data_IF_654202031061
#
_entry.id   IF_654202031061
#
_cell.length_a   1.000
_cell.length_b   1.000
_cell.length_c   1.000
_cell.angle_alpha   90.00
_cell.angle_beta   90.00
_cell.angle_gamma   90.00
#
_symmetry.space_group_name_H-M   'P 1'
#
loop_
_entity.id
_entity.type
_entity.pdbx_description
1 polymer ?
#
# COMPACT_ATOMS: atom_id res chain seq x y z
N UNK A 1 31.30 -3.69 72.06
CA UNK A 1 30.21 -4.82 71.92
C UNK A 1 28.96 -5.03 71.13
N UNK A 2 28.25 -5.07 70.46
CA UNK A 2 29.21 -6.75 69.39
C UNK A 2 27.58 -6.99 68.95
N UNK A 3 27.77 -6.83 67.37
CA UNK A 3 27.46 -7.90 65.91
C UNK A 3 25.90 -7.80 66.00
N UNK A 4 25.77 -7.07 64.71
CA UNK A 4 24.99 -8.02 63.23
C UNK A 4 24.07 -8.66 63.88
N UNK A 5 23.02 -8.56 62.57
CA UNK A 5 22.68 -9.73 61.82
C UNK A 5 20.94 -8.70 60.83
N UNK A 6 21.56 -8.20 59.46
CA UNK A 6 20.92 -8.80 58.65
C UNK A 6 19.93 -9.74 58.72
N UNK A 7 18.93 -9.21 57.99
CA UNK A 7 17.66 -10.24 57.43
C UNK A 7 17.02 -9.76 56.36
N UNK A 8 17.77 -10.31 55.21
CA UNK A 8 16.90 -10.01 53.65
C UNK A 8 15.65 -10.29 53.83
N UNK A 9 14.56 -9.07 53.41
CA UNK A 9 13.16 -10.19 52.77
C UNK A 9 13.33 -9.51 51.15
N UNK A 10 14.03 -10.45 50.51
CA UNK A 10 13.26 -10.65 49.10
C UNK A 10 12.12 -10.78 48.72
N UNK A 11 11.74 -9.32 47.88
CA UNK A 11 10.26 -9.73 47.33
C UNK A 11 10.52 -9.51 45.81
N UNK A 12 10.69 -10.73 45.89
CA UNK A 12 10.53 -11.07 44.13
C UNK A 12 9.20 -10.82 43.24
N UNK A 13 9.11 -9.29 43.19
CA UNK A 13 8.12 -8.85 42.11
C UNK A 13 8.41 -9.94 40.63
N UNK A 14 7.53 -10.89 40.51
CA UNK A 14 7.36 -11.78 39.09
C UNK A 14 6.76 -10.68 38.29
N UNK A 15 7.70 -9.91 37.52
CA UNK A 15 6.83 -9.16 36.58
C UNK A 15 6.54 -9.94 35.14
N UNK A 16 4.70 -10.13 35.23
CA UNK A 16 4.76 -10.75 33.86
C UNK A 16 5.37 -9.87 32.63
N UNK A 17 5.96 -11.07 31.68
CA UNK A 17 6.16 -10.79 30.50
C UNK A 17 4.20 -10.57 29.81
N UNK A 18 4.62 -8.87 29.69
CA UNK A 18 3.85 -8.67 28.80
C UNK A 18 4.19 -8.30 27.63
N UNK A 19 4.29 -9.90 26.70
CA UNK A 19 4.74 -9.81 25.41
C UNK A 19 3.81 -9.28 24.71
N UNK A 20 3.54 -8.22 24.41
CA UNK A 20 2.85 -6.88 23.03
C UNK A 20 3.46 -7.79 21.88
N UNK A 21 2.91 -8.53 21.16
CA UNK A 21 2.75 -8.53 19.65
C UNK A 21 2.39 -7.20 19.83
N UNK A 22 3.62 -6.91 18.85
CA UNK A 22 3.70 -5.55 17.57
C UNK A 22 3.05 -6.02 16.71
N UNK A 23 1.29 -6.12 16.26
CA UNK A 23 0.80 -5.77 15.59
C UNK A 23 1.24 -4.85 14.59
N UNK A 24 1.68 -4.82 13.35
CA UNK A 24 2.15 -3.56 12.53
C UNK A 24 1.06 -2.35 12.47
N UNK A 25 1.44 -1.50 13.56
CA UNK A 25 0.53 -0.15 13.80
C UNK A 25 0.88 0.56 12.88
N UNK A 26 -0.21 -0.03 11.56
CA UNK A 26 -0.23 0.74 10.26
C UNK A 26 -1.82 1.78 10.32
N UNK A 27 -2.05 2.71 9.96
CA UNK A 27 -3.11 3.86 10.22
C UNK A 27 -4.14 3.13 8.81
N UNK A 28 -5.15 2.50 9.09
CA UNK A 28 -6.10 2.00 7.91
C UNK A 28 -6.75 3.39 7.46
N UNK A 29 -7.18 2.83 6.82
CA UNK A 29 -8.17 3.88 5.63
C UNK A 29 -9.05 2.98 4.66
N UNK A 30 -10.27 3.18 4.80
CA UNK A 30 -11.18 2.50 4.06
C UNK A 30 -12.19 3.06 3.00
N UNK A 31 -12.14 2.19 2.01
CA UNK A 31 -13.40 2.76 1.39
C UNK A 31 -13.45 4.30 0.82
N UNK A 32 -14.02 5.45 0.92
CA UNK A 32 -14.28 6.50 0.04
C UNK A 32 -13.27 7.51 0.79
N UNK A 33 -12.93 6.87 2.33
CA UNK A 33 -11.87 8.17 2.24
C UNK A 33 -10.41 8.16 1.53
N UNK A 34 -10.49 6.56 1.13
CA UNK A 34 -8.52 6.56 0.87
C UNK A 34 -8.43 7.63 -0.25
N UNK A 35 -9.69 8.32 -0.91
CA UNK A 35 -9.92 8.68 -2.38
C UNK A 35 -9.20 10.16 -1.70
N UNK A 36 -9.54 10.66 -0.47
CA UNK A 36 -9.29 12.16 -0.03
C UNK A 36 -7.89 11.88 0.62
N UNK A 37 -6.78 10.30 1.05
CA UNK A 37 -5.56 10.34 1.20
C UNK A 37 -4.89 10.80 -0.01
N UNK A 38 -3.69 11.13 0.02
CA UNK A 38 -2.38 11.92 -1.31
C UNK A 38 -2.45 10.47 -2.07
N UNK A 39 -2.48 9.29 -1.56
CA UNK A 39 -1.90 8.09 -1.97
C UNK A 39 -3.69 7.64 -2.57
N UNK A 40 -4.32 7.59 -2.23
CA UNK A 40 -5.57 7.22 -3.06
C UNK A 40 -5.60 8.14 -4.53
N UNK A 41 -5.43 9.39 -4.41
CA UNK A 41 -5.95 10.45 -5.70
C UNK A 41 -4.60 9.95 -6.22
N UNK A 42 -3.23 9.44 -5.81
CA UNK A 42 -1.90 8.99 -6.87
C UNK A 42 -2.59 7.56 -7.86
N UNK A 43 -2.78 6.81 -7.03
CA UNK A 43 -3.70 5.55 -7.33
C UNK A 43 -4.60 5.86 -8.33
N UNK A 44 -5.78 6.42 -8.43
CA UNK A 44 -6.51 7.01 -9.37
C UNK A 44 -6.02 7.24 -10.35
N UNK A 45 -5.11 8.40 -10.27
CA UNK A 45 -4.17 9.41 -11.23
C UNK A 45 -3.72 8.57 -12.23
N UNK A 46 -2.66 7.65 -11.48
CA UNK A 46 -1.90 6.94 -12.27
C UNK A 46 -2.53 5.54 -13.20
N UNK A 47 -3.06 5.04 -12.39
CA UNK A 47 -4.50 4.31 -13.22
C UNK A 47 -5.11 5.11 -14.46
N UNK A 48 -5.95 5.73 -14.46
CA UNK A 48 -6.28 6.56 -15.68
C UNK A 48 -5.37 7.00 -16.50
N UNK A 49 -3.85 7.69 -15.86
CA UNK A 49 -3.59 7.84 -16.92
C UNK A 49 -2.60 6.36 -18.02
N UNK A 50 -2.44 5.64 -17.12
CA UNK A 50 -1.76 4.28 -17.97
C UNK A 50 -3.64 3.82 -18.86
N UNK A 51 -4.78 3.74 -18.27
CA UNK A 51 -6.06 3.41 -19.25
C UNK A 51 -5.89 4.52 -20.73
N UNK A 52 -4.90 5.63 -20.05
CA UNK A 52 -5.43 6.60 -21.14
C UNK A 52 -4.01 6.43 -22.14
N UNK A 53 -3.27 5.44 -22.06
CA UNK A 53 -1.96 4.78 -22.69
C UNK A 53 -1.05 5.87 -22.73
N UNK A 54 -1.30 7.16 -21.50
CA UNK A 54 -0.24 8.29 -20.98
C UNK A 54 0.86 7.17 -20.44
N UNK A 55 1.79 6.78 -20.73
CA UNK A 55 2.48 5.84 -19.92
C UNK A 55 3.70 6.56 -18.85
N UNK A 56 4.24 7.57 -20.22
CA UNK A 56 5.06 8.40 -19.61
C UNK A 56 4.71 9.33 -18.36
N UNK A 57 4.02 10.03 -18.50
CA UNK A 57 2.87 10.82 -17.57
C UNK A 57 2.65 10.14 -16.23
N UNK A 58 1.92 8.71 -16.28
CA UNK A 58 2.05 7.60 -15.32
C UNK A 58 3.18 7.31 -14.72
N UNK A 59 4.33 7.01 -14.66
CA UNK A 59 5.71 7.13 -14.70
C UNK A 59 5.62 7.94 -13.93
N UNK A 60 5.36 9.31 -14.00
CA UNK A 60 5.83 10.47 -13.05
C UNK A 60 5.54 10.43 -11.53
N UNK A 61 4.53 9.61 -11.82
CA UNK A 61 3.68 9.35 -10.29
C UNK A 61 4.49 7.94 -9.21
N UNK A 62 5.49 7.99 -9.84
CA UNK A 62 6.44 6.60 -8.96
C UNK A 62 7.46 6.95 -8.60
N UNK A 63 7.71 6.03 -8.34
CA UNK A 63 9.57 6.42 -7.42
C UNK A 63 10.45 6.46 -8.69
N UNK A 64 11.21 7.24 -8.02
CA UNK A 64 12.84 7.82 -9.02
C UNK A 64 13.60 6.56 -9.82
N UNK A 65 13.36 5.25 -8.75
CA UNK A 65 13.96 3.96 -9.31
C UNK A 65 13.10 3.31 -10.46
N UNK A 66 11.74 3.17 -10.11
CA UNK A 66 10.82 2.94 -11.18
C UNK A 66 11.08 3.56 -12.58
N UNK A 67 10.97 4.76 -12.51
CA UNK A 67 11.26 5.61 -13.60
C UNK A 67 12.43 5.35 -14.46
N UNK A 68 13.45 5.41 -13.15
CA UNK A 68 14.61 5.04 -13.90
C UNK A 68 15.29 3.78 -14.80
N UNK A 69 14.17 2.35 -13.87
CA UNK A 69 13.91 1.49 -14.25
C UNK A 69 13.41 1.60 -15.45
N UNK A 70 12.12 1.85 -15.94
CA UNK A 70 11.01 2.13 -16.91
C UNK A 70 12.19 2.94 -17.94
N UNK A 71 13.00 3.93 -17.98
CA UNK A 71 13.61 4.65 -18.99
C UNK A 71 15.13 3.37 -19.42
N UNK A 72 15.28 2.64 -18.38
CA UNK A 72 16.55 1.71 -19.06
C UNK A 72 15.74 0.87 -19.48
N UNK A 73 14.39 0.29 -20.09
CA UNK A 73 13.83 -0.63 -20.89
C UNK A 73 13.76 -0.23 -21.89
N UNK A 74 14.23 -0.95 -23.00
CA UNK A 74 14.21 -0.96 -24.33
C UNK A 74 13.25 -0.20 -25.05
N UNK A 75 13.04 0.50 -26.31
CA UNK A 75 11.72 1.24 -26.66
C UNK A 75 10.48 0.45 -27.01
N UNK A 76 11.12 -0.91 -27.66
CA UNK A 76 10.38 -2.22 -27.68
C UNK A 76 9.49 -2.56 -26.47
N UNK A 77 10.05 -2.53 -25.55
CA UNK A 77 10.11 -3.25 -24.58
C UNK A 77 8.79 -2.64 -23.83
N UNK A 78 8.88 -1.57 -23.96
CA UNK A 78 8.11 0.11 -23.33
C UNK A 78 6.31 0.37 -23.65
N UNK A 79 7.03 -0.28 -25.52
CA UNK A 79 5.56 -0.19 -26.22
C UNK A 79 5.38 -1.02 -25.63
N UNK A 80 5.46 -2.16 -25.46
CA UNK A 80 4.74 -3.64 -25.10
C UNK A 80 4.24 -3.50 -24.52
N UNK A 81 4.76 -3.09 -23.23
CA UNK A 81 4.15 -3.39 -21.94
C UNK A 81 3.26 -2.32 -21.63
N UNK A 82 3.26 -1.05 -22.37
CA UNK A 82 2.27 0.05 -22.07
C UNK A 82 1.07 -0.13 -22.50
N UNK A 83 1.27 -1.19 -23.88
CA UNK A 83 -0.24 -1.58 -24.27
C UNK A 83 -0.64 -3.00 -23.50
N UNK A 84 0.22 -3.78 -22.96
CA UNK A 84 -0.95 -4.49 -22.30
C UNK A 84 -1.51 -3.63 -20.69
N UNK A 85 -0.49 -2.85 -20.36
CA UNK A 85 -0.98 -2.33 -18.77
C UNK A 85 -2.44 -1.24 -19.24
N UNK A 86 -2.26 -0.61 -20.04
CA UNK A 86 -3.47 0.19 -20.96
C UNK A 86 -4.70 -0.89 -20.90
N UNK A 87 -4.32 -1.86 -21.99
CA UNK A 87 -5.91 -2.84 -21.75
C UNK A 87 -6.28 -3.60 -20.49
N UNK A 88 -4.96 -3.94 -19.60
CA UNK A 88 -5.45 -3.96 -18.54
C UNK A 88 -6.15 -3.22 -17.32
N UNK A 89 -5.75 -2.45 -17.47
CA UNK A 89 -6.09 -1.11 -16.72
C UNK A 89 -7.79 -0.18 -16.63
N UNK A 90 -8.08 0.21 -15.82
CA UNK A 90 -9.63 0.66 -15.57
C UNK A 90 -9.49 2.34 -15.71
N UNK A 91 -10.62 2.86 -16.04
CA UNK A 91 -10.82 4.43 -15.63
C UNK A 91 -10.74 4.95 -14.51
N UNK A 92 -10.55 5.98 -14.14
CA UNK A 92 -10.23 6.68 -12.63
C UNK A 92 -11.83 6.46 -12.30
N UNK A 93 -12.60 6.50 -13.04
CA UNK A 93 -14.12 6.42 -12.57
C UNK A 93 -14.13 5.16 -11.94
N UNK A 94 -13.93 4.21 -12.83
CA UNK A 94 -13.80 2.67 -12.50
C UNK A 94 -13.14 1.96 -11.26
N UNK A 95 -11.60 2.88 -11.13
CA UNK A 95 -11.44 1.90 -10.11
C UNK A 95 -11.18 2.89 -9.19
N UNK A 96 -11.62 4.59 -8.87
CA UNK A 96 -12.51 5.15 -7.45
C UNK A 96 -13.94 4.33 -7.22
N UNK A 97 -14.34 4.31 -8.34
CA UNK A 97 -15.52 3.30 -7.30
C UNK A 97 -15.01 1.83 -6.75
N UNK A 98 -14.50 1.07 -7.29
CA UNK A 98 -13.45 -0.27 -7.03
C UNK A 98 -12.85 0.24 -5.67
N UNK A 99 -12.37 1.12 -5.20
CA UNK A 99 -11.74 1.69 -3.99
C UNK A 99 -12.95 2.02 -2.77
N UNK A 100 -13.72 2.94 -3.11
CA UNK A 100 -14.97 3.03 -2.38
C UNK A 100 -15.32 2.12 -1.91
N UNK A 101 -16.07 0.94 -3.11
CA UNK A 101 -16.40 -0.32 -2.40
C UNK A 101 -15.74 -1.41 -2.01
N UNK A 102 -14.67 -1.38 -1.69
CA UNK A 102 -13.53 -2.96 -1.38
C UNK A 102 -11.94 -2.18 -0.91
N UNK A 103 -12.06 -0.78 -1.02
CA UNK A 103 -10.61 -0.58 -0.98
C UNK A 103 -9.87 -0.64 0.66
N UNK A 104 -8.61 -1.10 0.70
CA UNK A 104 -7.90 -0.72 2.11
C UNK A 104 -6.59 -0.61 2.08
N UNK A 105 -6.30 0.98 2.56
CA UNK A 105 -5.29 1.32 2.29
C UNK A 105 -4.66 1.48 3.51
N UNK A 106 -3.31 0.61 3.84
CA UNK A 106 -2.36 0.19 5.60
C UNK A 106 -1.46 1.49 4.83
N UNK A 107 -1.12 2.21 5.86
CA UNK A 107 0.08 3.26 5.66
C UNK A 107 1.00 2.79 7.17
N UNK A 108 1.94 2.60 7.03
CA UNK A 108 3.12 2.17 7.79
C UNK A 108 4.32 3.05 7.86
N UNK A 109 4.22 3.97 8.28
CA UNK A 109 5.29 5.08 8.38
C UNK A 109 5.54 5.59 7.04
N UNK A 110 6.68 5.66 6.40
CA UNK A 110 7.12 5.98 5.13
C UNK A 110 6.96 5.37 3.89
N UNK A 111 5.95 4.00 4.32
CA UNK A 111 5.33 2.93 3.40
C UNK A 111 3.94 3.14 3.29
N UNK A 112 2.96 2.52 2.38
CA UNK A 112 1.75 2.68 2.15
C UNK A 112 1.10 1.32 1.15
N UNK A 113 0.15 1.11 1.42
CA UNK A 113 -0.18 -0.66 0.62
C UNK A 113 -1.54 -0.01 0.73
N UNK A 114 -2.28 -0.23 -0.72
CA UNK A 114 -3.71 0.22 -1.25
C UNK A 114 -3.77 -1.54 -1.61
N UNK A 115 -5.26 -2.12 -0.74
CA UNK A 115 -5.92 -3.08 -1.95
C UNK A 115 -6.83 -2.84 -2.36
N UNK A 116 -7.26 -3.54 -3.22
CA UNK A 116 -9.15 -3.74 -3.59
C UNK A 116 -9.17 -4.81 -3.87
N UNK A 117 -10.20 -4.94 -3.82
CA UNK A 117 -10.83 -6.45 -4.05
C UNK A 117 -11.71 -6.66 -5.00
N UNK A 118 -11.95 -7.02 -6.13
CA UNK A 118 -13.44 -7.53 -7.03
C UNK A 118 -13.97 -8.86 -6.44
N UNK A 119 -14.92 -9.17 -5.95
CA UNK A 119 -15.00 -10.61 -6.29
C UNK A 119 -16.29 -10.45 -7.49
N UNK A 120 -16.06 -10.99 -8.34
CA UNK A 120 -16.71 -11.84 -9.36
C UNK A 120 -17.92 -12.77 -8.76
N UNK A 121 -19.10 -12.97 -8.96
CA UNK A 121 -19.93 -14.41 -8.78
C UNK A 121 -21.06 -14.55 -10.33
N UNK A 122 -20.73 -15.57 -10.74
CA UNK A 122 -21.10 -16.02 -11.69
C UNK A 122 -22.08 -17.54 -11.04
N UNK A 123 -22.98 -17.99 -12.81
CA UNK A 123 -23.33 -19.14 -12.29
C UNK A 123 -22.47 -20.03 -11.88
N UNK A 124 -21.68 -20.09 -11.70
CA UNK A 124 -20.71 -21.55 -11.31
C UNK A 124 -19.38 -21.39 -10.01
N UNK A 125 -19.60 -20.59 -9.66
CA UNK A 125 -19.11 -19.79 -8.84
C UNK A 125 -18.84 -18.14 -8.08
N UNK A 126 -17.79 -17.94 -7.28
CA UNK A 126 -17.63 -17.04 -6.78
C UNK A 126 -15.98 -16.81 -7.24
N UNK A 127 -15.52 -15.76 -8.25
CA UNK A 127 -13.83 -15.43 -7.58
C UNK A 127 -13.83 -13.73 -7.13
N UNK A 128 -12.59 -14.29 -6.74
CA UNK A 128 -12.16 -13.00 -5.84
C UNK A 128 -10.56 -12.46 -6.65
N UNK A 129 -10.70 -11.37 -7.06
CA UNK A 129 -9.38 -10.43 -7.47
C UNK A 129 -8.78 -9.83 -6.61
N UNK A 130 -7.54 -9.68 -6.53
CA UNK A 130 -6.98 -9.06 -5.15
C UNK A 130 -6.05 -7.92 -5.94
N UNK A 131 -6.31 -6.73 -6.02
CA UNK A 131 -5.29 -5.56 -6.80
C UNK A 131 -4.42 -4.87 -5.30
N UNK A 132 -3.33 -5.00 -5.63
CA UNK A 132 -2.22 -4.49 -4.97
C UNK A 132 -1.44 -3.10 -5.45
N UNK A 133 -1.16 -2.16 -4.92
CA UNK A 133 -0.35 -1.20 -5.08
C UNK A 133 0.69 -0.18 -3.63
N UNK A 134 1.68 -0.63 -3.75
CA UNK A 134 2.46 0.07 -2.58
C UNK A 134 2.98 1.34 -3.31
N UNK A 135 3.42 2.02 -2.33
CA UNK A 135 3.85 3.08 -2.20
C UNK A 135 4.31 3.67 -1.04
N UNK A 136 5.69 4.52 -1.53
CA UNK A 136 6.31 5.26 -0.38
C UNK A 136 5.91 6.78 -0.36
N UNK A 137 6.00 7.23 0.71
CA UNK A 137 5.61 8.36 1.27
C UNK A 137 6.83 9.46 1.78
N UNK A 138 6.94 10.18 0.96
CA UNK A 138 8.15 11.29 1.10
C UNK A 138 7.44 13.01 0.87
N UNK A 139 7.62 13.37 2.70
CA UNK A 139 7.27 14.53 2.44
C UNK A 139 5.95 15.00 2.24
N UNK A 140 5.52 14.21 2.58
CA UNK A 140 3.54 13.98 2.18
C UNK A 140 2.80 14.20 0.89
N UNK A 141 4.30 13.68 -0.20
CA UNK A 141 4.21 13.42 -1.40
C UNK A 141 3.84 11.96 -1.54
N UNK A 142 2.87 10.85 -1.83
CA UNK A 142 3.14 9.54 -2.04
C UNK A 142 3.27 9.26 -3.52
N UNK A 143 4.25 8.16 -3.87
CA UNK A 143 4.84 8.03 -5.07
C UNK A 143 4.72 6.23 -4.98
N UNK A 144 3.71 5.90 -6.20
CA UNK A 144 3.71 4.73 -6.49
C UNK A 144 5.13 3.78 -6.53
N UNK A 145 5.57 2.73 -5.78
CA UNK A 145 6.54 1.52 -5.53
C UNK A 145 6.49 0.35 -6.24
N UNK A 146 7.15 -0.32 -6.28
CA UNK A 146 7.51 -1.99 -6.32
C UNK A 146 6.67 -2.86 -4.69
#
# INVERSE_FOLDING_TARGET
MKQRRFSALCISTVLPLMLYGAAASGSEVKGAAILDHPCGKVAVKQMGLTHAGKMEEANQLTTKEMQEQWKSMPAKDRTMMSGMMKEMSQTEEQYSAAIKANGLLVVNGPSATLTVKKTTKDKSGSSTQTMTQNFKIDGGQCLVSR
#
